data_IF_165814037034
#
_entry.id   IF_165814037034
#
_cell.length_a   1.000
_cell.length_b   1.000
_cell.length_c   1.000
_cell.angle_alpha   90.00
_cell.angle_beta   90.00
_cell.angle_gamma   90.00
#
_symmetry.space_group_name_H-M   'P 1'
#
loop_
_entity.id
_entity.type
_entity.pdbx_description
1 polymer ?
#
# COMPACT_ATOMS: atom_id res chain seq x y z
N UNK A 1 -8.46 14.62 18.88
CA UNK A 1 -7.70 14.28 17.92
C UNK A 1 -7.05 12.60 17.96
N UNK A 2 -6.21 12.50 18.71
CA UNK A 2 -5.78 11.22 19.29
C UNK A 2 -6.55 9.83 19.81
N UNK A 3 -7.97 10.55 20.32
CA UNK A 3 -8.97 9.81 20.21
C UNK A 3 -9.70 8.97 18.72
N UNK A 4 -9.67 9.11 17.69
CA UNK A 4 -10.37 9.20 16.29
C UNK A 4 -9.40 8.05 16.21
N UNK A 5 -7.98 7.85 15.80
CA UNK A 5 -6.88 7.27 15.81
C UNK A 5 -7.08 5.96 16.55
N UNK A 6 -7.72 6.44 17.92
CA UNK A 6 -7.34 4.76 18.73
C UNK A 6 -8.74 4.29 18.86
N UNK A 7 -9.96 5.36 18.09
CA UNK A 7 -11.24 4.00 18.01
C UNK A 7 -11.17 3.34 16.99
N UNK A 8 -10.37 3.67 15.96
CA UNK A 8 -10.35 3.15 14.28
C UNK A 8 -8.70 2.35 14.72
N UNK A 9 -8.41 2.73 15.35
CA UNK A 9 -7.26 1.35 15.78
C UNK A 9 -8.36 0.01 16.64
N UNK A 10 -8.90 0.72 17.38
CA UNK A 10 -9.73 -0.19 18.46
C UNK A 10 -10.58 -1.10 17.94
N UNK A 11 -11.23 -0.49 16.70
CA UNK A 11 -12.38 -1.37 15.91
C UNK A 11 -11.41 -2.10 14.96
N UNK A 12 -10.69 -2.07 14.41
CA UNK A 12 -9.85 -2.87 13.41
C UNK A 12 -8.73 -3.85 14.04
N UNK A 13 -8.17 -3.71 14.96
CA UNK A 13 -7.31 -4.35 15.75
C UNK A 13 -7.61 -5.87 16.66
N UNK A 14 -8.77 -6.32 16.00
CA UNK A 14 -8.61 -7.77 15.88
C UNK A 14 -8.86 -8.21 14.95
N UNK A 15 -8.90 -7.76 13.85
CA UNK A 15 -9.19 -8.34 12.34
C UNK A 15 -7.41 -8.20 12.02
N UNK A 16 -6.78 -7.26 12.40
CA UNK A 16 -5.56 -6.64 12.26
C UNK A 16 -4.27 -7.45 12.76
N UNK A 17 -5.14 -8.16 13.88
CA UNK A 17 -3.97 -8.80 14.74
C UNK A 17 -4.57 -10.55 14.14
N UNK A 18 -5.38 -10.34 14.02
CA UNK A 18 -5.92 -11.84 12.74
C UNK A 18 -5.44 -12.37 11.57
N UNK A 19 -5.21 -11.40 11.15
CA UNK A 19 -4.66 -11.03 9.41
C UNK A 19 -3.14 -11.97 10.27
N UNK A 20 -2.31 -10.75 10.92
CA UNK A 20 -1.24 -11.13 11.22
C UNK A 20 -0.89 -12.76 11.60
N UNK A 21 -1.63 -12.94 12.83
CA UNK A 21 -1.63 -14.91 13.09
C UNK A 21 -1.92 -15.23 12.15
N UNK A 22 -2.59 -15.34 11.51
CA UNK A 22 -2.70 -16.26 10.19
C UNK A 22 -1.03 -16.08 8.82
N UNK A 23 -0.80 -14.81 8.82
CA UNK A 23 0.16 -14.16 9.01
C UNK A 23 1.10 -15.47 8.67
N UNK A 24 1.70 -15.30 10.23
CA UNK A 24 2.80 -16.17 10.54
C UNK A 24 2.53 -17.59 10.28
N UNK A 25 1.33 -18.35 10.76
CA UNK A 25 1.23 -19.57 10.77
C UNK A 25 1.23 -19.85 9.31
N UNK A 26 0.84 -19.30 8.06
CA UNK A 26 1.26 -19.24 6.93
C UNK A 26 2.60 -19.36 6.46
N UNK A 27 3.65 -18.24 6.92
CA UNK A 27 4.92 -18.03 6.74
C UNK A 27 5.81 -19.54 7.28
N UNK A 28 5.08 -20.17 8.99
CA UNK A 28 5.31 -20.98 9.20
C UNK A 28 5.33 -22.14 8.33
N UNK A 29 3.86 -22.62 7.86
CA UNK A 29 4.07 -23.87 7.01
C UNK A 29 4.57 -23.32 5.80
N UNK A 30 4.95 -22.66 5.18
CA UNK A 30 5.73 -22.36 3.70
C UNK A 30 6.94 -22.54 4.03
N UNK A 31 8.02 -22.66 5.24
CA UNK A 31 8.98 -23.00 5.80
C UNK A 31 9.63 -23.92 6.18
N UNK A 32 7.93 -24.67 6.90
CA UNK A 32 8.49 -26.38 7.32
C UNK A 32 8.31 -27.15 6.20
N UNK A 33 6.84 -27.06 5.23
CA UNK A 33 6.29 -27.73 4.48
C UNK A 33 7.69 -27.69 3.11
N UNK A 34 8.52 -26.35 2.30
CA UNK A 34 9.27 -25.90 1.88
C UNK A 34 10.17 -26.69 2.41
N UNK A 35 10.77 -27.37 3.56
CA UNK A 35 12.12 -28.27 4.25
C UNK A 35 11.74 -29.11 3.73
N UNK A 36 10.95 -30.13 4.43
CA UNK A 36 10.16 -30.94 4.27
C UNK A 36 10.10 -31.98 3.04
N UNK A 37 9.96 -31.40 2.04
CA UNK A 37 9.65 -31.48 0.52
C UNK A 37 10.96 -31.54 -0.14
N UNK A 38 11.39 -30.45 0.15
CA UNK A 38 12.90 -30.19 -0.98
C UNK A 38 12.42 -28.96 -1.82
N UNK A 39 11.63 -28.17 -1.62
CA UNK A 39 11.12 -26.85 -2.62
C UNK A 39 12.20 -26.11 -3.15
N UNK A 40 12.57 -25.98 -3.96
CA UNK A 40 13.36 -24.71 -4.51
C UNK A 40 13.07 -23.47 -3.78
N UNK A 41 14.08 -22.71 -2.85
CA UNK A 41 13.85 -21.28 -2.78
C UNK A 41 13.14 -20.45 -3.18
N UNK A 42 13.12 -20.38 -4.28
CA UNK A 42 11.95 -19.64 -5.13
C UNK A 42 10.58 -19.82 -5.32
N UNK A 43 10.60 -21.50 -5.19
CA UNK A 43 8.88 -21.51 -4.87
C UNK A 43 8.67 -21.28 -3.64
N UNK A 44 9.70 -21.12 -2.62
CA UNK A 44 8.99 -20.75 -0.72
C UNK A 44 9.03 -19.10 -1.05
N UNK A 45 9.93 -18.39 -1.49
CA UNK A 45 9.77 -17.25 -1.78
C UNK A 45 8.70 -16.61 -2.05
N UNK A 46 8.26 -17.26 -3.00
CA UNK A 46 7.06 -16.60 -4.40
C UNK A 46 5.97 -16.81 -3.40
N UNK A 47 5.21 -17.95 -2.84
CA UNK A 47 4.42 -18.44 -1.93
C UNK A 47 4.27 -17.14 -0.91
N UNK A 48 5.98 -17.11 -0.20
CA UNK A 48 6.09 -16.06 0.74
C UNK A 48 5.55 -14.99 0.59
N UNK A 49 6.15 -14.19 -0.42
CA UNK A 49 5.45 -13.08 -1.02
C UNK A 49 3.90 -12.91 -1.69
N UNK A 50 3.01 -13.77 -2.42
CA UNK A 50 2.00 -13.85 -2.04
C UNK A 50 1.18 -13.85 -0.63
N UNK A 51 1.25 -14.93 -0.15
CA UNK A 51 0.81 -14.60 1.33
C UNK A 51 1.26 -13.12 1.78
N UNK A 52 2.20 -12.69 1.77
CA UNK A 52 2.57 -10.87 2.20
C UNK A 52 1.27 -10.10 1.51
N UNK A 53 1.11 -9.98 0.40
CA UNK A 53 0.64 -9.37 -0.52
C UNK A 53 -0.85 -9.46 -0.53
N UNK A 54 -1.33 -11.20 -0.11
CA UNK A 54 -2.69 -10.94 0.25
C UNK A 54 -3.17 -10.34 1.64
N UNK A 55 -2.18 -10.19 3.08
CA UNK A 55 -2.20 -9.61 3.94
C UNK A 55 -2.43 -7.80 3.63
N UNK A 56 -1.42 -7.48 2.95
CA UNK A 56 -1.44 -6.16 2.03
C UNK A 56 -3.03 -5.20 1.22
N UNK A 57 -3.33 -6.09 0.67
CA UNK A 57 -4.54 -5.96 -0.24
C UNK A 57 -5.22 -6.05 0.84
N UNK A 58 -6.10 -7.04 2.22
CA UNK A 58 -6.69 -6.54 3.17
C UNK A 58 -6.48 -5.33 4.09
N UNK A 59 -5.55 -4.86 3.94
CA UNK A 59 -5.19 -4.03 5.29
C UNK A 59 -5.68 -2.60 4.11
N UNK A 60 -5.26 -2.42 2.54
CA UNK A 60 -5.75 -1.57 2.34
C UNK A 60 -7.15 -1.43 1.92
N UNK A 61 -8.19 -2.62 2.14
CA UNK A 61 -9.72 -2.50 2.10
C UNK A 61 -10.19 -2.19 3.51
N UNK A 62 -9.39 -2.67 4.61
CA UNK A 62 -9.60 -1.91 6.20
C UNK A 62 -9.48 -0.53 6.19
N UNK A 63 -8.35 -0.07 5.59
CA UNK A 63 -8.38 1.58 5.39
C UNK A 63 -9.43 2.23 4.76
N UNK A 64 -9.54 1.52 3.45
CA UNK A 64 -10.55 2.24 2.56
C UNK A 64 -11.76 1.83 3.45
N UNK A 65 -12.61 0.63 3.79
CA UNK A 65 -13.65 0.79 4.82
C UNK A 65 -13.91 1.62 5.68
N UNK A 66 -12.46 1.78 6.70
CA UNK A 66 -12.34 3.01 7.87
C UNK A 66 -12.79 4.68 7.71
N UNK A 67 -12.28 4.94 6.29
CA UNK A 67 -12.40 6.27 5.82
C UNK A 67 -13.84 6.71 5.06
N UNK A 68 -14.87 5.48 4.10
CA UNK A 68 -16.27 5.31 3.86
C UNK A 68 -16.58 5.41 5.33
N UNK A 69 -16.59 4.73 6.28
CA UNK A 69 -17.60 4.92 7.47
C UNK A 69 -17.31 6.60 8.09
N UNK A 70 -16.03 6.90 8.01
CA UNK A 70 -16.05 7.88 8.67
C UNK A 70 -16.47 9.20 8.33
N UNK A 71 -16.69 9.23 6.60
CA UNK A 71 -17.15 10.08 5.60
C UNK A 71 -19.07 10.04 6.62
N UNK A 72 -19.36 9.30 6.10
CA UNK A 72 -20.78 8.56 6.50
C UNK A 72 -21.16 8.86 7.81
N UNK A 73 -20.47 8.73 9.02
CA UNK A 73 -20.29 9.36 10.50
C UNK A 73 -20.35 10.71 10.38
N UNK A 74 -19.75 11.39 9.71
CA UNK A 74 -19.30 12.83 9.56
C UNK A 74 -20.84 13.48 9.56
N UNK A 75 -21.50 12.90 8.41
CA UNK A 75 -23.23 13.28 8.07
C UNK A 75 -23.73 13.41 8.88
N UNK A 76 -23.62 12.03 10.25
CA UNK A 76 -24.43 11.90 11.38
C UNK A 76 -24.35 12.81 12.27
N UNK A 77 -23.56 13.77 13.02
CA UNK A 77 -22.35 14.01 13.89
C UNK A 77 -22.72 15.32 14.06
N UNK A 78 -23.49 16.06 15.03
CA UNK A 78 -23.78 17.29 15.82
C UNK A 78 -22.50 18.03 16.22
N UNK A 79 -21.03 17.82 15.94
CA UNK A 79 -19.41 18.24 16.62
C UNK A 79 -18.77 18.61 15.05
N UNK A 80 -18.48 19.83 14.82
CA UNK A 80 -17.31 20.11 14.05
C UNK A 80 -16.03 19.86 14.11
N UNK A 81 -15.78 18.31 13.58
CA UNK A 81 -14.18 18.01 13.43
C UNK A 81 -13.83 18.70 11.84
N UNK A 82 -12.63 19.12 11.95
CA UNK A 82 -12.19 19.59 10.64
C UNK A 82 -12.16 18.29 10.24
N UNK A 83 -12.40 18.68 8.11
CA UNK A 83 -12.75 17.49 7.45
C UNK A 83 -11.10 16.55 7.35
N UNK A 84 -10.42 17.24 7.06
CA UNK A 84 -8.91 16.70 6.75
C UNK A 84 -8.79 15.52 8.28
N UNK A 85 -9.08 15.52 8.96
CA UNK A 85 -8.98 14.51 10.09
C UNK A 85 -9.93 13.21 9.91
N UNK A 86 -10.92 13.17 8.90
CA UNK A 86 -11.67 11.98 8.58
C UNK A 86 -10.84 11.20 7.68
N UNK A 87 -9.70 12.25 6.73
CA UNK A 87 -8.70 11.56 6.01
C UNK A 87 -7.59 10.95 6.71
N UNK A 88 -7.09 11.89 7.44
CA UNK A 88 -5.83 11.61 8.15
C UNK A 88 -5.71 10.22 9.03
N UNK A 89 -6.80 10.39 9.89
CA UNK A 89 -7.01 9.17 10.85
C UNK A 89 -6.90 7.66 10.22
N UNK A 90 -7.43 7.58 9.33
CA UNK A 90 -7.37 5.91 8.64
C UNK A 90 -6.26 5.65 7.94
N UNK A 91 -5.85 7.02 7.15
CA UNK A 91 -4.32 6.86 6.55
C UNK A 91 -3.36 6.90 7.66
N UNK A 92 -3.16 7.41 8.66
CA UNK A 92 -2.12 6.72 9.53
C UNK A 92 -2.37 5.70 9.93
N UNK A 93 -3.39 4.92 10.50
CA UNK A 93 -3.29 3.60 10.86
C UNK A 93 -3.13 3.00 9.73
N UNK A 94 -3.23 3.17 8.31
CA UNK A 94 -2.68 2.33 6.97
C UNK A 94 -1.31 2.47 7.45
N UNK A 95 -0.33 3.41 7.12
CA UNK A 95 0.96 3.55 7.22
C UNK A 95 1.24 3.04 8.58
N UNK A 96 1.06 3.13 9.68
CA UNK A 96 1.56 2.18 10.60
C UNK A 96 1.03 0.76 10.45
N UNK A 97 0.11 0.14 9.81
CA UNK A 97 -0.18 -1.29 9.56
C UNK A 97 0.56 -1.34 8.21
N UNK A 98 1.19 -1.09 7.29
CA UNK A 98 1.99 -1.16 6.16
C UNK A 98 3.89 -1.23 6.91
N UNK A 99 3.92 0.15 7.75
CA UNK A 99 5.70 0.38 8.35
C UNK A 99 5.73 -1.19 9.40
N UNK A 100 4.19 -1.97 10.35
CA UNK A 100 4.41 -3.44 10.59
C UNK A 100 4.54 -4.07 9.54
N UNK A 101 4.21 -4.16 8.37
CA UNK A 101 3.85 -5.71 7.74
C UNK A 101 5.72 -5.72 6.97
N UNK A 102 6.37 -4.49 6.91
CA UNK A 102 7.16 -4.32 6.47
C UNK A 102 8.50 -4.52 7.14
N UNK A 103 8.46 -4.11 8.57
CA UNK A 103 9.27 -4.67 9.54
C UNK A 103 9.72 -6.34 9.32
N UNK A 104 8.24 -6.58 9.13
CA UNK A 104 8.21 -8.18 9.43
C UNK A 104 8.54 -8.77 8.38
N UNK A 105 8.53 -8.16 7.00
CA UNK A 105 8.76 -8.97 5.95
C UNK A 105 10.13 -8.46 5.62
N UNK A 106 10.75 -7.33 6.30
CA UNK A 106 12.34 -7.24 6.51
C UNK A 106 13.20 -8.31 7.33
N UNK A 107 12.27 -8.26 8.11
CA UNK A 107 12.50 -9.34 9.51
C UNK A 107 13.00 -11.19 8.68
N UNK A 108 11.94 -11.37 7.91
CA UNK A 108 11.75 -12.66 7.58
C UNK A 108 12.92 -12.97 6.20
N UNK A 109 13.24 -11.51 5.46
CA UNK A 109 14.15 -11.42 4.61
C UNK A 109 15.84 -12.11 4.96
N UNK A 110 15.52 -10.93 6.37
CA UNK A 110 16.72 -11.29 6.91
C UNK A 110 17.13 -12.67 7.60
N UNK A 111 15.88 -13.39 8.07
CA UNK A 111 16.23 -14.70 8.58
C UNK A 111 16.16 -15.64 7.41
N UNK A 112 16.09 -15.63 6.02
CA UNK A 112 16.42 -16.09 5.08
C UNK A 112 17.86 -16.49 4.33
N UNK A 113 18.74 -15.15 4.68
CA UNK A 113 19.75 -15.28 3.82
C UNK A 113 20.83 -15.74 4.90
N UNK A 114 20.02 -15.42 6.54
CA UNK A 114 21.05 -15.72 7.33
C UNK A 114 21.32 -17.07 7.65
N UNK A 115 20.06 -17.73 7.96
CA UNK A 115 19.66 -18.92 8.40
C UNK A 115 20.34 -19.89 7.13
N UNK A 116 19.06 -19.98 5.80
CA UNK A 116 18.91 -20.56 4.73
C UNK A 116 20.45 -20.53 3.78
N UNK A 117 21.87 -19.53 3.94
CA UNK A 117 22.77 -19.59 3.34
C UNK A 117 22.14 -19.06 2.28
N UNK A 118 21.50 -18.40 1.91
CA UNK A 118 21.30 -17.88 0.28
C UNK A 118 22.05 -16.96 0.21
N UNK A 119 23.06 -16.59 0.65
CA UNK A 119 23.93 -15.71 0.01
C UNK A 119 25.01 -16.11 -1.24
N UNK A 120 25.14 -17.67 -1.45
CA UNK A 120 25.85 -17.46 -3.06
C UNK A 120 24.67 -18.18 -3.83
N UNK A 121 23.22 -18.10 -3.65
CA UNK A 121 22.06 -18.23 -4.46
C UNK A 121 21.98 -17.44 -5.74
N UNK A 122 21.32 -17.56 -6.74
CA UNK A 122 21.35 -17.38 -7.91
C UNK A 122 20.32 -15.67 -7.45
N UNK A 123 19.01 -15.74 -6.66
CA UNK A 123 18.79 -14.67 -6.08
C UNK A 123 19.58 -13.44 -5.72
N UNK A 124 20.10 -12.67 -6.54
CA UNK A 124 20.53 -11.44 -6.30
C UNK A 124 20.32 -10.52 -5.54
N UNK A 125 19.78 -10.95 -4.36
CA UNK A 125 19.74 -9.80 -3.24
C UNK A 125 20.52 -9.28 -2.36
N UNK A 126 21.86 -10.15 -2.21
CA UNK A 126 23.25 -9.55 -1.57
C UNK A 126 23.68 -9.27 -1.67
N UNK A 127 23.93 -8.67 -3.14
CA UNK A 127 25.14 -7.78 -3.61
C UNK A 127 24.79 -6.30 -4.14
N UNK A 128 23.82 -5.98 -3.98
CA UNK A 128 23.04 -4.81 -4.40
C UNK A 128 22.09 -4.35 -3.14
N UNK A 129 21.72 -4.41 -2.12
CA UNK A 129 21.35 -3.86 -0.53
C UNK A 129 22.33 -3.51 0.50
N UNK A 130 23.01 -2.34 0.23
CA UNK A 130 23.51 -1.62 1.51
C UNK A 130 22.79 -1.35 2.53
N UNK A 131 23.12 -1.27 4.15
CA UNK A 131 21.85 -0.89 5.41
C UNK A 131 21.28 -0.28 4.78
N UNK A 132 21.52 1.00 4.15
CA UNK A 132 20.62 2.14 3.54
C UNK A 132 19.86 2.16 2.32
N UNK A 133 19.78 0.95 2.08
CA UNK A 133 19.04 0.40 1.11
C UNK A 133 17.76 -0.31 1.34
N UNK A 134 18.06 -0.73 2.45
CA UNK A 134 16.50 -1.01 3.67
C UNK A 134 15.64 0.31 4.22
N UNK A 135 16.33 0.81 4.30
CA UNK A 135 15.44 2.37 4.44
C UNK A 135 15.13 2.93 3.52
N UNK A 136 15.61 3.50 2.65
CA UNK A 136 14.86 3.35 1.32
C UNK A 136 13.95 3.13 0.55
N UNK A 137 13.88 1.61 0.88
CA UNK A 137 12.51 0.53 0.72
C UNK A 137 11.86 1.12 1.23
N UNK A 138 11.92 0.91 2.45
CA UNK A 138 10.75 1.14 3.62
C UNK A 138 9.99 2.32 3.33
N UNK A 139 10.80 3.43 2.99
CA UNK A 139 10.38 5.06 3.05
C UNK A 139 9.52 5.21 1.73
N UNK A 140 10.16 4.73 0.46
CA UNK A 140 9.23 4.55 -0.83
C UNK A 140 7.93 3.69 -0.57
N UNK A 141 8.04 1.95 0.17
CA UNK A 141 6.82 1.41 0.47
C UNK A 141 5.79 1.90 1.32
N UNK A 142 6.18 3.13 2.04
CA UNK A 142 5.59 4.39 2.88
C UNK A 142 4.66 4.96 1.94
N UNK A 143 5.82 5.80 1.18
CA UNK A 143 5.04 6.81 0.18
C UNK A 143 4.23 6.13 -0.91
N UNK A 144 4.69 4.96 -1.54
CA UNK A 144 3.53 4.67 -2.86
C UNK A 144 2.26 4.41 -2.17
N UNK A 145 2.17 3.94 -0.64
CA UNK A 145 1.20 3.52 0.01
C UNK A 145 -0.11 4.85 0.31
N UNK A 146 1.12 5.67 1.01
CA UNK A 146 0.26 7.20 1.05
C UNK A 146 -0.23 7.59 -0.29
N UNK A 147 0.20 7.42 -1.23
CA UNK A 147 -0.09 8.05 -2.32
C UNK A 147 -1.11 7.08 -3.21
N UNK A 148 -0.80 6.15 -3.26
CA UNK A 148 -2.16 5.06 -3.72
C UNK A 148 -3.27 5.22 -2.79
N UNK A 149 -3.10 5.37 -1.61
CA UNK A 149 -4.37 5.37 -0.48
C UNK A 149 -5.26 6.80 -0.60
N UNK A 150 -4.79 8.28 -0.65
CA UNK A 150 -4.92 9.24 -1.15
C UNK A 150 -5.86 9.39 -2.81
N UNK A 151 -5.41 8.45 -3.39
CA UNK A 151 -5.95 8.40 -4.96
C UNK A 151 -7.28 7.41 -4.59
N UNK A 152 -7.10 6.46 -3.92
CA UNK A 152 -8.20 6.05 -3.71
C UNK A 152 -9.49 6.47 -2.65
N UNK A 153 -8.88 7.14 -2.03
CA UNK A 153 -9.46 8.61 -0.89
C UNK A 153 -10.30 9.08 -1.80
N UNK A 154 -9.86 10.20 -2.81
CA UNK A 154 -10.55 10.96 -3.43
C UNK A 154 -11.24 10.30 -4.49
N UNK A 155 -11.05 8.70 -5.18
CA UNK A 155 -12.27 8.35 -5.80
C UNK A 155 -13.33 7.51 -5.00
N UNK A 156 -13.15 7.31 -3.72
CA UNK A 156 -14.20 7.15 -2.69
C UNK A 156 -15.16 8.03 -2.61
N UNK A 157 -14.47 9.66 -2.41
CA UNK A 157 -15.46 10.75 -2.14
C UNK A 157 -16.18 11.11 -3.29
N UNK A 158 -15.45 10.85 -4.78
CA UNK A 158 -16.29 11.18 -5.53
C UNK A 158 -17.29 9.77 -5.84
N UNK A 159 -16.82 8.99 -5.80
CA UNK A 159 -17.93 7.98 -5.84
C UNK A 159 -19.28 8.04 -4.88
N UNK A 160 -19.16 8.92 -3.87
CA UNK A 160 -19.95 9.35 -3.00
C UNK A 160 -20.62 10.56 -2.85
N UNK A 161 -19.97 11.34 -4.23
CA UNK A 161 -21.23 12.30 -4.64
C UNK A 161 -22.21 12.26 -5.59
N UNK A 162 -21.86 11.08 -5.91
CA UNK A 162 -22.95 10.79 -7.15
C UNK A 162 -24.13 9.90 -6.18
N UNK A 163 -25.24 10.23 -6.09
CA UNK A 163 -26.35 9.53 -5.13
C UNK A 163 -27.34 8.58 -5.83
N UNK A 164 -26.37 7.76 -7.06
CA UNK A 164 -27.26 6.70 -7.66
C UNK A 164 -26.44 5.30 -7.76
N UNK A 165 -26.97 4.30 -8.04
CA UNK A 165 -26.16 2.76 -7.25
C UNK A 165 -24.90 2.98 -8.93
N UNK A 166 -25.31 4.16 -9.40
CA UNK A 166 -23.72 4.16 -10.50
C UNK A 166 -22.28 4.80 -9.84
N UNK A 167 -22.68 5.46 -8.77
CA UNK A 167 -21.55 5.80 -7.82
C UNK A 167 -20.36 5.13 -7.79
N UNK A 168 -20.71 3.24 -7.22
CA UNK A 168 -19.06 2.36 -7.09
C UNK A 168 -18.64 2.70 -8.93
N UNK A 169 -19.06 2.54 -9.82
CA UNK A 169 -18.27 2.88 -11.23
C UNK A 169 -18.03 3.92 -11.71
N UNK A 170 -18.64 5.11 -11.01
CA UNK A 170 -17.88 6.62 -10.94
C UNK A 170 -16.57 6.46 -10.72
N UNK A 171 -16.97 6.18 -9.36
CA UNK A 171 -15.00 5.96 -8.49
C UNK A 171 -14.57 4.92 -9.53
N UNK A 172 -14.70 4.24 -9.78
CA UNK A 172 -13.32 3.05 -10.39
C UNK A 172 -12.92 3.58 -11.12
N UNK A 173 -14.04 4.44 -11.89
CA UNK A 173 -13.59 4.76 -13.61
C UNK A 173 -12.56 5.76 -12.89
N UNK A 174 -12.81 7.48 -11.94
CA UNK A 174 -12.41 8.20 -11.57
C UNK A 174 -10.74 7.91 -11.05
N UNK A 175 -10.33 6.55 -10.80
CA UNK A 175 -9.49 5.94 -10.11
C UNK A 175 -8.37 5.18 -11.23
N UNK A 176 -9.30 5.02 -12.23
CA UNK A 176 -8.64 4.29 -13.38
C UNK A 176 -7.67 5.70 -14.08
N UNK A 177 -8.77 6.49 -14.76
CA UNK A 177 -8.67 8.23 -15.35
C UNK A 177 -7.36 8.72 -14.55
N UNK A 178 -7.56 8.91 -13.67
CA UNK A 178 -6.24 9.71 -12.56
C UNK A 178 -4.70 9.00 -12.57
N UNK A 179 -4.94 7.60 -12.64
CA UNK A 179 -3.99 6.98 -12.93
C UNK A 179 -3.23 7.41 -14.14
N UNK A 180 -4.26 7.03 -15.08
CA UNK A 180 -3.75 7.10 -16.32
C UNK A 180 -3.23 8.62 -16.63
N UNK A 181 -3.89 9.29 -16.50
CA UNK A 181 -3.60 10.81 -16.50
C UNK A 181 -2.03 11.43 -15.84
N UNK A 182 -1.88 10.89 -14.56
CA UNK A 182 -0.61 11.23 -13.84
C UNK A 182 0.76 10.07 -14.53
N UNK A 183 -0.19 9.31 -15.07
CA UNK A 183 1.42 8.40 -15.75
C UNK A 183 1.45 8.81 -17.38
N UNK A 184 0.82 9.34 -17.93
CA UNK A 184 0.76 10.23 -19.04
C UNK A 184 1.71 11.78 -19.08
N UNK A 185 1.11 12.21 -17.72
CA UNK A 185 2.06 13.56 -17.50
C UNK A 185 3.36 13.45 -16.93
N UNK A 186 3.54 12.17 -15.94
CA UNK A 186 4.86 11.75 -15.68
C UNK A 186 5.91 11.26 -16.76
N UNK A 187 5.39 10.66 -17.79
CA UNK A 187 6.12 10.24 -19.00
C UNK A 187 5.97 11.60 -19.88
N UNK A 188 5.38 12.05 -20.26
CA UNK A 188 5.65 13.56 -21.29
C UNK A 188 6.74 14.70 -20.54
N UNK A 189 6.89 14.59 -19.29
CA UNK A 189 7.90 15.07 -18.59
C UNK A 189 8.95 14.45 -18.45
N UNK A 190 8.83 13.62 -17.60
CA UNK A 190 10.07 12.79 -16.83
C UNK A 190 10.96 11.26 -18.11
N UNK A 191 10.17 10.97 -19.06
CA UNK A 191 10.13 10.27 -20.52
C UNK A 191 10.39 8.85 -19.75
N UNK A 192 10.39 8.69 -18.32
CA UNK A 192 10.90 7.14 -17.97
C UNK A 192 9.48 7.27 -17.33
N UNK A 193 8.58 6.16 -17.80
CA UNK A 193 7.23 5.26 -17.02
C UNK A 193 7.61 5.21 -15.52
N UNK A 194 6.72 6.14 -14.52
CA UNK A 194 6.12 5.56 -13.38
C UNK A 194 5.98 3.68 -13.10
N UNK A 195 6.45 3.17 -13.96
CA UNK A 195 5.88 1.34 -13.55
C UNK A 195 6.87 0.63 -14.54
N UNK A 196 8.15 1.06 -15.03
CA UNK A 196 9.22 0.06 -15.47
C UNK A 196 9.59 -0.83 -14.06
N UNK A 197 8.76 -1.44 -13.40
CA UNK A 197 9.01 -3.11 -12.85
C UNK A 197 9.19 -3.85 -13.73
N UNK A 198 10.04 -4.15 -14.73
CA UNK A 198 9.80 -5.55 -16.00
C UNK A 198 10.23 -6.54 -15.01
N UNK A 199 8.82 -7.54 -14.73
CA UNK A 199 9.38 -8.60 -14.29
C UNK A 199 9.76 -9.97 -15.65
N UNK A 200 10.62 -10.41 -15.85
CA UNK A 200 10.71 -11.30 -16.85
C UNK A 200 10.33 -12.83 -16.40
N UNK A 201 9.40 -13.13 -17.10
CA UNK A 201 9.30 -14.61 -16.78
C UNK A 201 9.86 -15.63 -17.56
N UNK A 202 11.05 -16.22 -17.36
CA UNK A 202 11.61 -17.10 -18.02
C UNK A 202 11.37 -18.41 -17.69
N UNK A 203 11.76 -19.68 -18.47
CA UNK A 203 11.62 -21.20 -18.37
C UNK A 203 12.20 -21.74 -16.72
N UNK A 204 13.02 -20.96 -16.77
CA UNK A 204 13.72 -21.10 -15.55
C UNK A 204 13.93 -20.20 -14.07
N UNK A 205 12.70 -19.41 -13.96
CA UNK A 205 12.32 -18.52 -12.97
C UNK A 205 11.50 -17.45 -13.10
N UNK A 206 10.94 -16.48 -12.23
CA UNK A 206 10.46 -15.35 -11.96
C UNK A 206 11.37 -14.66 -11.57
N UNK A 207 12.22 -13.90 -12.61
CA UNK A 207 13.08 -12.28 -12.16
C UNK A 207 12.44 -11.11 -12.16
N UNK A 208 12.47 -11.11 -11.22
CA UNK A 208 11.55 -9.64 -10.41
C UNK A 208 13.49 -8.69 -10.71
N UNK A 209 13.28 -8.15 -11.85
CA UNK A 209 14.38 -6.69 -12.19
C UNK A 209 14.08 -5.78 -11.49
N UNK A 210 13.98 -5.57 -10.36
CA UNK A 210 14.05 -4.23 -9.28
C UNK A 210 15.11 -3.49 -10.34
N UNK A 211 14.84 -2.88 -11.11
CA UNK A 211 15.48 -1.77 -11.74
C UNK A 211 15.47 -0.98 -10.49
N UNK A 212 16.75 -0.11 -10.94
CA UNK A 212 17.34 1.11 -10.07
C UNK A 212 16.51 1.99 -9.25
N UNK A 213 16.37 1.63 -7.94
CA UNK A 213 15.28 2.70 -7.25
C UNK A 213 15.86 3.97 -7.25
N UNK A 214 15.15 4.44 -8.65
CA UNK A 214 16.20 5.96 -8.54
C UNK A 214 14.48 6.50 -9.24
N UNK A 215 13.38 6.99 -8.71
CA UNK A 215 12.67 7.49 -8.65
C UNK A 215 13.34 9.57 -9.27
N UNK A 216 13.14 9.67 -10.75
CA UNK A 216 13.70 10.72 -10.77
C UNK A 216 13.12 11.76 -9.43
N UNK A 217 13.92 12.92 -9.75
CA UNK A 217 13.48 13.86 -8.29
C UNK A 217 12.90 14.39 -9.03
N UNK A 218 12.22 14.92 -10.28
CA UNK A 218 10.88 15.55 -10.40
C UNK A 218 9.89 14.96 -10.77
N UNK A 219 9.66 12.94 -10.99
CA UNK A 219 8.42 12.77 -10.30
C UNK A 219 8.22 12.56 -8.63
N UNK A 220 8.97 12.38 -8.20
CA UNK A 220 8.98 12.48 -6.69
C UNK A 220 8.32 13.86 -6.21
N UNK A 221 8.26 14.91 -6.55
CA UNK A 221 7.97 16.01 -6.47
C UNK A 221 6.68 16.21 -7.29
N UNK A 222 6.37 16.19 -8.32
CA UNK A 222 4.69 15.51 -9.15
C UNK A 222 4.32 15.27 -8.15
N UNK A 223 4.09 14.10 -7.53
CA UNK A 223 3.58 13.22 -6.90
C UNK A 223 3.40 13.99 -5.41
N UNK A 224 4.25 14.72 -4.81
CA UNK A 224 3.65 15.54 -3.55
C UNK A 224 2.70 16.48 -4.11
N UNK A 225 2.53 16.77 -5.14
CA UNK A 225 2.20 18.26 -5.87
C UNK A 225 0.64 17.28 -5.88
N UNK A 226 0.99 16.40 -6.33
CA UNK A 226 -0.64 15.60 -6.76
C UNK A 226 -1.40 15.12 -5.48
N UNK A 227 -0.18 15.06 -4.35
CA UNK A 227 -0.85 14.38 -3.31
C UNK A 227 -2.09 15.34 -2.53
N UNK A 228 -0.87 16.96 -2.60
CA UNK A 228 -1.67 18.12 -1.83
C UNK A 228 -2.67 17.92 -2.68
N UNK A 229 -2.92 18.11 -3.76
CA UNK A 229 -3.99 18.69 -4.39
C UNK A 229 -5.10 17.35 -4.16
N UNK A 230 -5.24 16.49 -4.30
CA UNK A 230 -5.70 15.49 -3.79
C UNK A 230 -6.11 15.47 -2.33
N UNK A 231 -5.30 15.84 -1.44
CA UNK A 231 -6.17 15.76 -0.17
C UNK A 231 -6.96 17.12 0.08
N UNK A 232 -6.58 18.10 -0.17
CA UNK A 232 -6.73 19.17 -0.70
C UNK A 232 -8.56 19.25 -1.33
N UNK A 233 -8.56 18.27 -2.77
CA UNK A 233 -9.84 18.17 -3.36
C UNK A 233 -11.03 17.06 -2.42
N UNK A 234 -10.41 16.00 -2.09
CA UNK A 234 -10.91 15.39 -1.18
C UNK A 234 -11.81 15.96 -0.02
N UNK A 235 -11.14 16.96 0.57
CA UNK A 235 -11.51 17.95 1.77
C UNK A 235 -12.92 19.20 1.42
N UNK A 236 -12.37 19.24 0.11
CA UNK A 236 -13.30 20.08 -0.15
C UNK A 236 -14.74 19.20 -0.79
N UNK A 237 -14.28 17.90 -1.15
CA UNK A 237 -15.60 17.04 -1.57
C UNK A 237 -16.57 16.72 -0.44
N UNK A 238 -15.84 16.44 0.69
CA UNK A 238 -16.60 15.90 1.85
C UNK A 238 -17.34 17.60 2.38
N UNK A 239 -16.61 18.28 2.24
CA UNK A 239 -17.37 19.46 3.14
C UNK A 239 -18.60 20.20 2.49
N UNK A 240 -18.68 19.89 0.49
CA UNK A 240 -19.44 20.37 0.33
C UNK A 240 -20.86 19.71 -0.13
N UNK A 241 -20.24 18.42 0.25
CA UNK A 241 -21.58 17.09 0.41
C UNK A 241 -22.24 17.97 1.63
N UNK A 242 -22.01 18.13 2.91
CA UNK A 242 -22.23 18.25 4.16
C UNK A 242 -23.28 19.26 4.51
N UNK A 243 -23.21 20.52 3.35
CA UNK A 243 -23.48 21.69 3.19
C UNK A 243 -24.82 21.68 2.32
N UNK A 244 -25.02 20.16 1.74
CA UNK A 244 -26.14 20.08 0.44
C UNK A 244 -27.00 19.04 1.11
#
# INVERSE_FOLDING_TARGET
MMRLLKYDWKRNSTTVLGALVVLIIAQIAIMVMGFMWGWLPAAMLGLGIMAYSSVGVLMVVLVVKTFDYNIKSYQRRLLPLHSIWSILSPLLMGCLGVLCLGAVVLLHLWMYFNLLGLHDSSLAFHTVFDNWDYLKALIMLVWNFIFLMLTIFFATAVSRTTSSRAGVWIGILTFLVLHSIIGWVSQKLFGDGYWSQSGSINEEGVFFQLGPVGQSWGDAILEVIVSILLLYATAYLIERKVAA
#
